data_IF_901009499495
#
_entry.id   IF_901009499495
#
_cell.length_a   1.000
_cell.length_b   1.000
_cell.length_c   1.000
_cell.angle_alpha   90.00
_cell.angle_beta   90.00
_cell.angle_gamma   90.00
#
_symmetry.space_group_name_H-M   'P 1'
#
loop_
_entity.id
_entity.type
_entity.pdbx_description
1 polymer ?
#
# COMPACT_ATOMS: atom_id res chain seq x y z
N UNK A 1 4.70 3.61 13.27
CA UNK A 1 4.35 3.78 11.93
C UNK A 1 4.10 5.65 12.12
N UNK A 2 4.84 6.17 10.89
CA UNK A 2 4.74 7.78 11.44
C UNK A 2 4.23 8.22 10.05
N UNK A 3 4.16 9.11 9.76
CA UNK A 3 3.87 10.48 8.42
C UNK A 3 5.31 10.57 8.11
N UNK A 4 5.21 10.09 6.53
CA UNK A 4 6.55 10.18 5.93
C UNK A 4 7.21 9.01 6.10
N UNK A 5 6.89 8.11 6.82
CA UNK A 5 8.07 6.52 6.46
C UNK A 5 6.91 5.95 5.49
N UNK A 6 8.11 5.13 4.90
CA UNK A 6 7.87 3.84 3.46
C UNK A 6 8.21 3.04 3.95
N UNK A 7 7.23 2.14 3.64
CA UNK A 7 7.25 0.87 4.03
C UNK A 7 6.62 -0.13 2.65
N UNK A 8 6.72 -1.62 2.39
CA UNK A 8 6.13 -2.72 1.63
C UNK A 8 4.72 -2.58 2.39
N UNK A 9 3.96 -3.06 1.66
CA UNK A 9 2.85 -3.68 1.98
C UNK A 9 2.07 -4.13 0.89
N UNK A 10 1.44 -5.19 0.80
CA UNK A 10 0.58 -6.26 0.22
C UNK A 10 -0.78 -5.95 0.05
N UNK A 11 -1.16 -5.52 -0.97
CA UNK A 11 -2.77 -4.86 -0.90
C UNK A 11 -3.43 -6.25 -1.29
N UNK A 12 -4.66 -6.41 -0.24
CA UNK A 12 -5.39 -7.47 -0.15
C UNK A 12 -6.80 -7.20 -0.70
N UNK A 13 -7.32 -5.91 -0.49
CA UNK A 13 -8.30 -5.30 -0.90
C UNK A 13 -8.35 -4.34 -1.41
N UNK A 14 -9.79 -3.63 -1.96
CA UNK A 14 -9.88 -2.13 -2.66
C UNK A 14 -10.71 -1.89 -1.81
N UNK A 15 -10.98 -0.42 -1.61
CA UNK A 15 -11.74 0.29 -0.77
C UNK A 15 -12.92 0.88 -1.86
N UNK A 16 -14.11 1.14 -1.40
CA UNK A 16 -15.17 1.86 -2.19
C UNK A 16 -14.84 2.37 -3.43
N UNK A 17 -13.69 3.58 -3.22
CA UNK A 17 -13.59 4.33 -4.24
C UNK A 17 -12.46 4.15 -4.26
N UNK A 18 -12.24 2.74 -4.48
CA UNK A 18 -10.96 2.50 -5.73
C UNK A 18 -9.58 2.56 -5.29
N UNK A 19 -9.63 2.74 -4.03
CA UNK A 19 -8.41 2.81 -3.11
C UNK A 19 -8.10 1.20 -2.49
N UNK A 20 -6.76 0.69 -2.66
CA UNK A 20 -5.94 0.00 -2.14
C UNK A 20 -5.84 -0.31 -0.77
N UNK A 21 -6.74 -1.58 -0.09
CA UNK A 21 -6.06 -1.60 1.31
C UNK A 21 -5.17 -2.82 1.82
N UNK A 22 -4.46 -2.36 2.94
CA UNK A 22 -3.33 -3.08 3.15
C UNK A 22 -4.10 -3.18 4.69
N UNK A 23 -3.32 -3.84 5.57
CA UNK A 23 -3.17 -4.14 6.91
C UNK A 23 -2.02 -4.44 7.41
N UNK A 24 -1.64 -3.90 8.55
CA UNK A 24 -0.48 -3.62 8.89
C UNK A 24 -0.41 -3.40 10.50
N UNK A 25 -0.51 -4.57 11.36
CA UNK A 25 -0.42 -4.89 12.52
C UNK A 25 -1.75 -3.81 13.63
N UNK A 26 -2.87 -4.35 12.83
CA UNK A 26 -4.00 -4.06 12.94
C UNK A 26 -4.37 -2.45 12.52
N UNK A 27 -3.69 -1.91 12.22
CA UNK A 27 -3.87 -0.71 10.95
C UNK A 27 -4.66 -1.09 9.90
N UNK A 28 -5.10 -0.14 9.35
CA UNK A 28 -5.84 -0.30 8.06
C UNK A 28 -5.44 0.90 7.07
N UNK A 29 -4.40 0.13 6.11
CA UNK A 29 -4.06 1.12 5.56
C UNK A 29 -4.61 1.31 4.10
N UNK A 30 -5.02 2.89 3.39
CA UNK A 30 -5.57 3.03 2.51
C UNK A 30 -4.72 3.95 1.83
N UNK A 31 -4.47 2.67 0.56
CA UNK A 31 -3.41 3.26 -0.60
C UNK A 31 -3.68 3.61 -1.69
N UNK A 32 -3.17 4.82 -2.17
CA UNK A 32 -3.59 5.43 -3.39
C UNK A 32 -2.93 4.49 -4.58
N UNK A 33 -3.23 4.03 -5.84
CA UNK A 33 -2.91 4.11 -6.54
C UNK A 33 -2.15 2.38 -6.46
N UNK A 34 -3.07 1.83 -5.99
CA UNK A 34 -2.21 0.51 -5.69
C UNK A 34 -3.82 -0.76 -6.40
N UNK A 35 -3.38 -1.98 -6.49
CA UNK A 35 -4.80 -2.68 -6.60
C UNK A 35 -4.49 -3.84 -5.84
N UNK A 36 -5.66 -4.78 -5.32
CA UNK A 36 -5.14 -5.97 -4.81
C UNK A 36 -4.72 -6.98 -5.38
N UNK A 37 -3.79 -7.65 -4.86
CA UNK A 37 -2.66 -8.80 -5.19
C UNK A 37 -1.05 -8.00 -5.87
N UNK A 38 -1.16 -6.98 -5.33
CA UNK A 38 -0.09 -5.73 -5.36
C UNK A 38 0.72 -5.67 -4.23
N UNK A 39 2.01 -6.05 -4.45
CA UNK A 39 3.21 -5.64 -3.35
C UNK A 39 3.76 -4.83 -3.95
N UNK A 40 3.90 -3.12 -3.47
CA UNK A 40 4.00 -1.92 -3.33
C UNK A 40 4.79 -1.36 -1.97
N UNK A 41 5.92 -0.49 -2.37
CA UNK A 41 6.37 0.43 -1.73
C UNK A 41 5.67 2.01 -1.37
N UNK A 42 4.92 2.01 -0.54
CA UNK A 42 4.56 3.49 -0.19
C UNK A 42 5.04 3.87 0.89
N UNK A 43 4.57 5.29 0.93
CA UNK A 43 5.01 6.33 1.68
C UNK A 43 3.71 6.60 2.35
N UNK A 44 3.64 7.11 3.62
CA UNK A 44 2.82 7.15 4.79
C UNK A 44 2.32 8.70 4.57
N UNK A 45 1.15 8.98 4.47
CA UNK A 45 0.62 10.22 4.25
C UNK A 45 0.31 10.49 5.48
N UNK A 46 -0.49 9.76 6.35
CA UNK A 46 -0.90 10.28 7.16
C UNK A 46 -1.41 9.41 8.37
N UNK A 47 -0.89 8.99 9.66
CA UNK A 47 -2.08 8.42 10.36
C UNK A 47 -2.49 8.73 11.25
N UNK A 48 -3.82 8.09 11.62
CA UNK A 48 -5.51 7.95 12.06
C UNK A 48 -4.81 6.95 13.30
N UNK A 49 -5.93 6.94 13.96
CA UNK A 49 -5.75 6.00 15.34
C UNK A 49 -6.13 4.47 14.91
N UNK A 50 -6.97 4.04 13.85
CA UNK A 50 -7.62 3.25 13.74
C UNK A 50 -7.16 2.89 11.90
N UNK A 51 -6.23 3.59 11.17
CA UNK A 51 -6.35 3.73 10.24
C UNK A 51 -5.21 4.57 9.49
N UNK A 52 -4.34 4.69 8.36
CA UNK A 52 -3.61 5.54 8.10
C UNK A 52 -3.77 5.68 6.50
N UNK A 53 -3.30 6.63 6.21
CA UNK A 53 -3.31 6.77 4.36
C UNK A 53 -1.96 6.68 3.85
N UNK A 54 -1.60 6.19 2.46
CA UNK A 54 -0.24 6.30 1.93
C UNK A 54 -0.99 6.28 0.63
N UNK A 55 0.69 6.25 -0.20
CA UNK A 55 0.34 6.77 -1.43
C UNK A 55 1.21 5.80 -1.93
N UNK A 56 1.22 5.22 -3.18
CA UNK A 56 2.67 4.25 -3.82
C UNK A 56 3.48 5.21 -4.36
N UNK A 57 4.71 4.31 -3.89
CA UNK A 57 5.71 5.06 -4.72
C UNK A 57 6.80 4.27 -5.83
N UNK A 58 6.42 3.33 -5.21
CA UNK A 58 6.93 2.33 -6.43
C UNK A 58 6.29 0.53 -6.38
N UNK A 59 5.86 0.29 -6.92
CA UNK A 59 4.93 -0.69 -7.48
C UNK A 59 5.54 -1.64 -7.85
N UNK A 60 5.90 -2.72 -6.84
CA UNK A 60 6.61 -4.61 -7.39
C UNK A 60 5.57 -5.11 -7.41
N UNK A 61 5.63 -5.42 -9.05
CA UNK A 61 4.61 -6.62 -9.76
C UNK A 61 5.31 -8.07 -9.86
N UNK A 62 5.44 -8.88 -8.75
CA UNK A 62 6.46 -10.08 -9.43
C UNK A 62 6.06 -10.84 -11.17
N UNK A 63 5.23 -10.70 -11.52
CA UNK A 63 5.19 -11.34 -12.52
C UNK A 63 6.16 -10.10 -13.83
N UNK A 64 5.61 -8.94 -13.37
CA UNK A 64 6.84 -7.83 -13.81
C UNK A 64 8.58 -8.21 -13.71
N UNK A 65 8.38 -8.40 -12.57
CA UNK A 65 9.93 -8.55 -12.39
C UNK A 65 10.73 -9.80 -12.79
N UNK A 66 10.20 -10.55 -13.18
CA UNK A 66 10.75 -11.01 -13.98
C UNK A 66 10.99 -11.17 -15.32
N UNK A 67 10.25 -10.72 -16.24
CA UNK A 67 10.71 -10.20 -17.34
C UNK A 67 11.89 -9.69 -16.99
N UNK A 68 12.33 -9.70 -16.86
CA UNK A 68 13.77 -9.73 -17.50
C UNK A 68 14.42 -9.05 -17.36
N UNK A 69 13.96 -9.63 -16.77
CA UNK A 69 15.05 -9.41 -17.17
C UNK A 69 15.81 -9.54 -17.03
#
# INVERSE_FOLDING_TARGET
MKEGDETELEITQKSRDGRGLARLKGLLIFVSGASPGEKVMVRILKVGVRHAEAEVIKSHRVATAKARA
#
